data_IF_020600754529
#
_entry.id   IF_020600754529
#
_cell.length_a   1.000
_cell.length_b   1.000
_cell.length_c   1.000
_cell.angle_alpha   90.00
_cell.angle_beta   90.00
_cell.angle_gamma   90.00
#
_symmetry.space_group_name_H-M   'P 1'
#
loop_
_entity.id
_entity.type
_entity.pdbx_description
1 polymer ?
#
# COMPACT_ATOMS: atom_id res chain seq x y z
N UNK A 1 16.11 -16.06 47.84
CA UNK A 1 14.94 -15.94 48.63
C UNK A 1 13.79 -15.53 47.79
N UNK A 2 12.84 -17.15 47.98
CA UNK A 2 11.54 -17.66 47.34
C UNK A 2 10.95 -16.25 47.65
N UNK A 3 9.74 -15.45 46.61
CA UNK A 3 8.87 -14.57 46.52
C UNK A 3 7.75 -15.22 47.00
N UNK A 4 7.12 -14.97 47.99
CA UNK A 4 6.02 -15.30 48.61
C UNK A 4 4.79 -14.66 48.30
N UNK A 5 3.38 -14.94 48.20
CA UNK A 5 2.18 -13.98 48.17
C UNK A 5 2.33 -13.48 49.52
N UNK A 6 1.92 -11.86 49.51
CA UNK A 6 2.14 -11.33 50.89
C UNK A 6 0.42 -11.86 51.55
N UNK A 7 1.15 -12.63 52.49
CA UNK A 7 -0.50 -12.92 53.76
C UNK A 7 -1.13 -11.77 54.04
N UNK A 8 -2.81 -12.38 54.18
CA UNK A 8 -3.68 -11.24 54.85
C UNK A 8 -2.82 -10.53 55.73
N UNK A 9 -3.39 -9.16 56.16
CA UNK A 9 -2.73 -8.86 57.32
C UNK A 9 -2.98 -9.61 58.95
N UNK A 10 -2.03 -9.80 60.00
CA UNK A 10 -2.54 -10.46 61.10
C UNK A 10 -3.57 -10.13 61.58
N UNK A 11 -4.90 -10.85 61.31
CA UNK A 11 -5.74 -10.27 62.64
C UNK A 11 -5.96 -10.15 63.65
N UNK A 12 -6.67 -9.36 64.64
CA UNK A 12 -6.22 -9.62 66.19
C UNK A 12 -6.71 -11.06 66.70
N UNK A 13 -7.95 -11.72 65.95
CA UNK A 13 -8.97 -12.46 66.19
C UNK A 13 -9.37 -13.44 65.76
N UNK A 14 -9.84 -14.46 66.68
CA UNK A 14 -10.89 -15.37 65.79
C UNK A 14 -10.18 -16.53 64.17
N UNK A 15 -9.56 -16.28 63.19
CA UNK A 15 -9.05 -17.00 62.40
C UNK A 15 -8.18 -17.54 62.30
N UNK A 16 -7.49 -18.60 62.44
CA UNK A 16 -6.10 -18.56 61.99
C UNK A 16 -5.81 -18.18 60.79
N UNK A 17 -4.80 -17.69 60.23
CA UNK A 17 -4.05 -17.01 59.18
C UNK A 17 -3.42 -18.26 58.30
N UNK A 18 -4.00 -18.25 56.66
CA UNK A 18 -3.39 -19.19 55.96
C UNK A 18 -2.11 -19.27 56.51
N UNK A 19 -1.21 -20.54 55.84
CA UNK A 19 0.65 -21.17 56.01
C UNK A 19 0.68 -19.90 54.53
N UNK A 20 1.83 -19.43 54.23
CA UNK A 20 2.73 -18.53 53.03
C UNK A 20 2.78 -19.89 52.04
N UNK A 21 1.67 -19.22 51.08
CA UNK A 21 1.92 -19.58 49.60
C UNK A 21 3.18 -19.80 48.71
N UNK A 22 3.32 -20.79 48.01
CA UNK A 22 4.15 -21.30 47.31
C UNK A 22 4.34 -20.28 45.72
N UNK A 23 5.51 -20.22 45.71
CA UNK A 23 5.27 -19.42 43.91
C UNK A 23 6.30 -20.30 42.91
N UNK A 24 5.37 -21.07 41.71
CA UNK A 24 3.87 -20.77 41.78
C UNK A 24 3.17 -21.78 42.99
N UNK A 25 1.70 -20.93 42.91
CA UNK A 25 1.32 -21.99 44.12
C UNK A 25 0.65 -23.31 43.98
N UNK A 26 0.79 -24.46 44.46
CA UNK A 26 0.44 -25.67 44.47
C UNK A 26 -1.17 -25.76 44.85
N UNK A 27 -1.81 -26.80 44.15
CA UNK A 27 -3.19 -26.61 44.69
C UNK A 27 -3.63 -26.80 45.96
N UNK A 28 -2.46 -27.29 46.87
CA UNK A 28 -2.64 -27.29 48.24
C UNK A 28 -2.86 -25.86 48.79
N UNK A 29 -2.27 -24.70 48.34
CA UNK A 29 -2.34 -23.32 48.48
C UNK A 29 -3.37 -22.86 48.27
N UNK A 30 -4.49 -23.39 46.93
CA UNK A 30 -5.02 -22.49 46.23
C UNK A 30 -6.68 -23.87 47.00
N UNK A 31 -6.70 -24.63 48.08
CA UNK A 31 -7.20 -25.23 48.69
C UNK A 31 -7.34 -24.19 50.31
N UNK A 32 -5.94 -24.12 50.90
CA UNK A 32 -5.51 -23.68 51.53
C UNK A 32 -6.34 -22.19 52.00
N UNK A 33 -6.13 -21.32 50.32
CA UNK A 33 -6.41 -20.21 50.20
C UNK A 33 -8.20 -19.85 50.48
N UNK A 34 -8.66 -20.94 49.46
CA UNK A 34 -10.64 -20.95 49.43
C UNK A 34 -10.98 -21.70 51.16
N UNK A 35 -10.46 -22.09 52.05
CA UNK A 35 -10.46 -22.57 53.53
C UNK A 35 -10.98 -21.20 54.21
N UNK A 36 -9.51 -20.56 53.80
CA UNK A 36 -9.41 -19.37 54.93
C UNK A 36 -10.37 -18.50 54.52
N UNK A 37 -10.97 -18.15 53.30
CA UNK A 37 -12.16 -17.56 52.88
C UNK A 37 -13.43 -17.88 53.68
N UNK A 38 -13.60 -19.30 53.25
CA UNK A 38 -14.88 -19.79 53.82
C UNK A 38 -14.71 -19.59 55.66
N UNK A 39 -13.46 -19.65 56.17
CA UNK A 39 -13.47 -19.49 58.07
C UNK A 39 -13.31 -17.68 58.14
N UNK A 40 -13.33 -17.34 57.29
CA UNK A 40 -13.21 -15.45 57.87
C UNK A 40 -14.90 -15.54 57.28
N UNK A 41 -15.55 -15.91 56.77
CA UNK A 41 -16.69 -15.31 56.05
C UNK A 41 -18.10 -15.93 57.20
N UNK A 42 -17.52 -17.54 57.67
CA UNK A 42 -18.28 -18.06 58.82
C UNK A 42 -18.36 -17.08 60.23
N UNK A 43 -17.10 -16.59 60.27
CA UNK A 43 -17.62 -15.88 61.73
C UNK A 43 -18.15 -14.34 61.31
N UNK A 44 -18.03 -13.35 59.89
CA UNK A 44 -18.42 -12.41 59.87
C UNK A 44 -19.82 -12.86 59.60
N UNK A 45 -20.36 -13.29 59.17
CA UNK A 45 -21.84 -14.33 59.22
C UNK A 45 -22.31 -14.22 60.77
N UNK A 46 -21.62 -14.87 61.69
CA UNK A 46 -22.14 -14.97 63.34
C UNK A 46 -22.25 -13.37 63.86
N UNK A 47 -21.12 -12.52 63.64
CA UNK A 47 -20.78 -11.47 63.98
C UNK A 47 -22.32 -10.52 63.85
N UNK A 48 -22.52 -10.65 62.35
CA UNK A 48 -23.63 -10.20 61.80
C UNK A 48 -25.25 -10.16 62.76
N UNK A 49 -25.01 -11.42 63.02
CA UNK A 49 -26.40 -11.97 64.20
C UNK A 49 -26.49 -11.30 65.25
N UNK A 50 -25.41 -11.22 65.90
CA UNK A 50 -25.62 -10.48 67.10
C UNK A 50 -25.27 -8.75 67.17
N UNK A 51 -27.04 -8.36 67.10
CA UNK A 51 -27.27 -6.93 66.55
C UNK A 51 -26.93 -6.38 67.75
N UNK A 52 -26.59 -6.66 69.00
CA UNK A 52 -26.97 -6.11 70.23
C UNK A 52 -25.67 -5.26 70.87
N UNK A 53 -24.53 -6.19 71.06
CA UNK A 53 -23.52 -5.52 71.50
C UNK A 53 -22.17 -5.39 70.75
N UNK A 54 -21.34 -4.92 70.36
CA UNK A 54 -20.25 -3.97 69.59
C UNK A 54 -19.34 -4.29 70.80
N UNK A 55 -18.85 -5.89 70.47
CA UNK A 55 -17.32 -6.04 70.71
C UNK A 55 -16.60 -5.51 69.72
N UNK A 56 -15.60 -4.76 70.08
CA UNK A 56 -14.45 -4.48 69.10
C UNK A 56 -13.63 -6.06 68.38
N UNK A 57 -13.97 -6.56 68.57
CA UNK A 57 -13.68 -8.25 68.27
C UNK A 57 -13.96 -8.89 67.02
N UNK A 58 -15.54 -8.26 66.41
CA UNK A 58 -15.66 -9.15 65.55
C UNK A 58 -15.21 -8.76 63.70
N UNK A 59 -15.04 -9.51 63.52
CA UNK A 59 -14.80 -9.76 62.04
C UNK A 59 -15.38 -9.31 61.38
N UNK A 60 -15.06 -8.03 60.73
CA UNK A 60 -15.48 -6.56 59.99
C UNK A 60 -15.69 -7.26 58.37
N UNK A 61 -16.29 -6.39 57.61
CA UNK A 61 -16.58 -6.63 56.24
C UNK A 61 -15.31 -5.97 55.56
N UNK A 62 -14.50 -5.44 56.19
CA UNK A 62 -12.76 -5.35 55.60
C UNK A 62 -12.30 -6.80 55.51
N UNK A 63 -12.00 -7.35 56.40
CA UNK A 63 -11.33 -8.30 56.99
C UNK A 63 -11.80 -9.72 56.03
N UNK A 64 -12.90 -9.66 55.24
CA UNK A 64 -13.49 -10.69 54.46
C UNK A 64 -13.70 -10.38 53.39
N UNK A 65 -13.54 -8.99 53.16
CA UNK A 65 -12.78 -8.66 51.46
C UNK A 65 -11.36 -8.98 51.25
N UNK A 66 -10.39 -8.83 52.36
CA UNK A 66 -9.20 -9.26 52.04
C UNK A 66 -8.75 -10.41 52.11
N UNK A 67 -9.53 -11.64 52.95
CA UNK A 67 -9.45 -12.60 52.41
C UNK A 67 -10.06 -12.99 51.15
N UNK A 68 -10.91 -12.79 50.66
CA UNK A 68 -11.56 -12.92 49.28
C UNK A 68 -10.35 -12.33 48.16
N UNK A 69 -9.37 -11.55 48.59
CA UNK A 69 -8.61 -10.67 47.61
C UNK A 69 -7.05 -11.26 47.64
N UNK A 70 -6.63 -12.23 48.86
CA UNK A 70 -6.03 -13.09 48.90
C UNK A 70 -6.09 -14.71 48.07
N UNK A 71 -7.03 -15.17 48.25
CA UNK A 71 -7.62 -16.23 47.43
C UNK A 71 -7.46 -15.90 45.97
N UNK A 72 -7.87 -14.80 45.83
CA UNK A 72 -7.95 -13.92 43.93
C UNK A 72 -5.76 -13.64 43.88
N UNK A 73 -5.48 -13.64 44.71
CA UNK A 73 -3.48 -13.67 44.10
C UNK A 73 -3.10 -14.63 44.35
N UNK A 74 -3.57 -16.37 45.08
CA UNK A 74 -3.02 -16.96 44.91
C UNK A 74 -3.86 -17.70 43.62
N UNK A 75 -4.78 -17.27 43.05
CA UNK A 75 -5.49 -17.94 41.69
C UNK A 75 -4.69 -17.70 40.70
N UNK A 76 -3.99 -16.02 41.12
CA UNK A 76 -3.33 -15.75 39.82
C UNK A 76 -2.29 -15.70 39.55
N UNK A 77 -0.90 -16.34 40.03
CA UNK A 77 -0.46 -16.77 40.53
C UNK A 77 0.12 -18.58 40.29
N UNK A 78 -1.13 -18.81 40.09
CA UNK A 78 -1.17 -20.20 39.47
C UNK A 78 -0.43 -20.44 37.71
N UNK A 79 -0.73 -19.04 37.45
CA UNK A 79 -0.66 -18.63 35.74
C UNK A 79 0.31 -17.86 35.56
N UNK A 80 1.54 -17.39 35.64
CA UNK A 80 2.87 -16.62 35.86
C UNK A 80 3.25 -17.43 34.98
N UNK A 81 3.49 -18.49 34.84
CA UNK A 81 4.06 -19.88 33.86
C UNK A 81 2.97 -19.90 32.70
N UNK A 82 3.22 -19.71 31.63
CA UNK A 82 2.58 -19.59 30.28
C UNK A 82 2.69 -21.59 30.18
N UNK A 83 1.63 -22.44 30.17
CA UNK A 83 1.34 -23.08 30.67
C UNK A 83 1.76 -24.08 29.39
N UNK A 84 2.78 -24.86 29.68
CA UNK A 84 3.71 -26.30 28.48
C UNK A 84 3.31 -26.06 27.35
N UNK A 85 1.90 -26.59 27.49
CA UNK A 85 1.32 -26.98 26.28
C UNK A 85 0.73 -25.88 25.45
N UNK A 86 0.72 -24.32 25.92
CA UNK A 86 0.37 -23.50 24.94
C UNK A 86 1.64 -22.82 24.14
N UNK A 87 3.13 -22.39 24.77
CA UNK A 87 3.88 -22.29 23.72
C UNK A 87 4.38 -23.63 23.10
N UNK A 88 3.93 -24.83 22.80
CA UNK A 88 3.74 -25.78 21.93
C UNK A 88 2.83 -25.69 20.85
N UNK A 89 1.45 -25.40 21.06
CA UNK A 89 0.71 -24.91 20.71
C UNK A 89 0.44 -23.80 19.48
N UNK A 90 1.63 -22.96 19.90
CA UNK A 90 1.58 -21.53 19.69
C UNK A 90 2.74 -21.52 18.76
N UNK A 91 3.90 -22.20 18.73
CA UNK A 91 5.48 -22.48 18.10
C UNK A 91 4.77 -22.97 16.86
N UNK A 92 3.67 -23.95 15.95
CA UNK A 92 3.73 -24.16 14.58
C UNK A 92 2.96 -22.52 13.79
N UNK A 93 2.35 -21.66 14.85
CA UNK A 93 1.59 -20.65 14.02
C UNK A 93 2.58 -19.40 14.18
N UNK A 94 3.63 -18.95 14.94
CA UNK A 94 4.69 -18.32 15.00
C UNK A 94 5.60 -19.00 13.90
N UNK A 95 6.03 -19.97 13.51
CA UNK A 95 6.75 -20.55 12.72
C UNK A 95 6.19 -20.21 11.09
N UNK A 96 4.65 -20.15 10.96
CA UNK A 96 4.01 -20.41 10.09
C UNK A 96 4.16 -18.65 9.55
N UNK A 97 3.59 -17.48 10.76
CA UNK A 97 3.55 -16.40 10.78
C UNK A 97 5.07 -15.27 9.75
N UNK A 98 6.13 -16.76 10.18
CA UNK A 98 7.28 -15.52 9.84
C UNK A 98 7.41 -16.32 8.30
N UNK A 99 6.96 -17.73 8.18
CA UNK A 99 6.72 -18.10 6.68
C UNK A 99 5.98 -17.13 5.59
N UNK A 100 4.88 -16.88 6.07
CA UNK A 100 4.26 -16.00 5.12
C UNK A 100 4.45 -14.86 5.06
N UNK A 101 5.75 -13.67 6.64
CA UNK A 101 5.73 -12.79 6.00
C UNK A 101 7.29 -13.12 5.01
N UNK A 102 7.99 -13.77 5.17
CA UNK A 102 9.10 -13.96 4.16
C UNK A 102 8.26 -14.01 2.72
N UNK A 103 7.33 -14.99 2.39
CA UNK A 103 7.02 -15.07 1.23
C UNK A 103 6.18 -13.48 1.04
N UNK A 104 5.71 -12.57 1.78
CA UNK A 104 5.43 -11.69 1.38
C UNK A 104 6.11 -10.52 1.27
N UNK A 105 7.20 -10.54 1.39
CA UNK A 105 8.86 -10.44 0.96
C UNK A 105 9.54 -10.75 -0.12
N UNK A 106 8.97 -11.68 -0.88
CA UNK A 106 9.49 -12.16 -1.88
C UNK A 106 8.46 -11.35 -3.11
N UNK A 107 7.37 -11.83 -2.87
CA UNK A 107 6.30 -11.49 -3.58
C UNK A 107 6.61 -9.93 -4.00
N UNK A 108 7.02 -9.01 -2.72
CA UNK A 108 7.11 -7.32 -2.94
C UNK A 108 7.98 -7.29 -4.18
N UNK A 109 9.35 -8.21 -4.03
CA UNK A 109 9.84 -8.14 -4.46
C UNK A 109 10.21 -8.08 -5.99
N UNK A 110 9.30 -9.39 -6.55
CA UNK A 110 8.92 -9.37 -7.53
C UNK A 110 8.28 -8.42 -8.28
N UNK A 111 7.07 -8.04 -7.88
CA UNK A 111 6.51 -6.93 -7.87
C UNK A 111 7.28 -5.51 -8.48
N UNK A 112 8.14 -5.32 -7.48
CA UNK A 112 9.30 -4.41 -7.87
C UNK A 112 10.17 -4.20 -9.54
N UNK A 113 9.98 -5.83 -9.60
CA UNK A 113 11.14 -6.30 -10.68
C UNK A 113 9.76 -6.21 -11.78
N UNK A 114 8.85 -6.29 -11.82
CA UNK A 114 7.74 -6.84 -13.11
C UNK A 114 7.26 -4.93 -12.90
N UNK A 115 7.63 -3.85 -12.48
CA UNK A 115 7.44 -2.98 -12.44
C UNK A 115 8.33 -1.70 -13.42
N UNK A 116 9.64 -2.44 -13.07
CA UNK A 116 10.93 -1.96 -13.70
C UNK A 116 10.68 -2.79 -14.85
N UNK A 117 10.57 -3.52 -15.00
CA UNK A 117 10.60 -4.51 -16.71
C UNK A 117 9.13 -3.59 -17.38
N UNK A 118 8.21 -3.35 -16.89
CA UNK A 118 6.66 -3.00 -17.43
C UNK A 118 7.44 -0.99 -18.05
N UNK A 119 8.53 -0.28 -17.05
CA UNK A 119 8.82 0.90 -17.40
C UNK A 119 9.91 0.95 -18.48
N UNK A 120 10.59 -0.39 -18.98
CA UNK A 120 11.44 -0.38 -20.23
C UNK A 120 10.51 -0.68 -21.40
N UNK A 121 9.18 -1.79 -21.15
CA UNK A 121 9.04 -2.38 -22.71
C UNK A 121 7.94 -0.71 -22.88
N UNK A 122 7.19 -0.11 -21.82
CA UNK A 122 6.77 1.72 -22.79
C UNK A 122 7.70 2.31 -23.00
N UNK A 123 9.23 2.32 -22.74
CA UNK A 123 10.09 3.12 -23.51
C UNK A 123 10.58 2.83 -25.09
N UNK A 124 10.68 1.07 -24.55
CA UNK A 124 10.68 0.47 -25.90
C UNK A 124 9.60 1.00 -27.35
N UNK A 125 8.24 0.97 -26.54
CA UNK A 125 7.22 1.00 -27.56
C UNK A 125 7.19 2.34 -28.06
N UNK A 126 7.85 3.26 -26.86
CA UNK A 126 7.63 4.79 -27.52
C UNK A 126 8.46 5.09 -28.62
N UNK A 127 9.96 4.46 -28.38
CA UNK A 127 10.71 4.48 -29.80
C UNK A 127 10.08 3.61 -30.90
N UNK A 128 9.53 2.45 -30.84
CA UNK A 128 9.30 1.96 -32.25
C UNK A 128 7.95 2.49 -32.54
N UNK A 129 6.81 3.80 -32.11
CA UNK A 129 6.31 4.46 -32.27
C UNK A 129 6.61 5.26 -33.26
N UNK A 130 8.32 6.09 -32.48
CA UNK A 130 8.72 6.97 -33.27
C UNK A 130 9.49 6.62 -35.10
N UNK A 131 10.00 5.80 -34.53
CA UNK A 131 10.45 4.99 -35.80
C UNK A 131 9.60 4.33 -36.68
N UNK A 132 8.53 4.14 -36.18
CA UNK A 132 7.30 3.82 -37.55
C UNK A 132 7.05 4.93 -37.90
N UNK A 133 6.93 6.40 -37.41
CA UNK A 133 6.30 7.58 -37.53
C UNK A 133 7.36 7.82 -38.51
N UNK A 134 8.53 7.82 -38.78
CA UNK A 134 10.21 8.31 -39.45
C UNK A 134 10.08 7.57 -40.81
N UNK A 135 9.84 5.81 -40.82
CA UNK A 135 9.66 5.06 -41.92
C UNK A 135 8.66 5.43 -42.71
N UNK A 136 7.26 5.71 -41.82
CA UNK A 136 6.16 5.92 -42.88
C UNK A 136 6.21 7.54 -43.73
N UNK A 137 7.13 8.77 -42.74
CA UNK A 137 7.49 9.69 -43.61
C UNK A 137 8.30 9.85 -44.56
N UNK A 138 9.56 8.96 -44.62
CA UNK A 138 10.80 8.88 -45.34
C UNK A 138 10.06 7.92 -47.07
N UNK A 139 8.99 6.76 -46.48
CA UNK A 139 8.34 6.21 -47.21
C UNK A 139 7.37 7.18 -48.34
N UNK A 140 6.43 7.92 -47.57
CA UNK A 140 5.63 8.70 -48.38
C UNK A 140 6.37 10.27 -48.96
N UNK A 141 7.19 11.09 -48.33
CA UNK A 141 7.94 11.69 -49.38
C UNK A 141 8.71 11.06 -50.41
N UNK A 142 9.58 9.60 -50.63
CA UNK A 142 9.91 8.95 -51.19
C UNK A 142 8.99 8.92 -52.79
N UNK A 143 8.43 8.51 -51.95
CA UNK A 143 6.97 8.78 -53.23
C UNK A 143 6.31 9.25 -53.86
N UNK A 144 6.27 10.67 -52.86
CA UNK A 144 5.76 11.94 -53.24
C UNK A 144 7.17 12.55 -54.23
N UNK A 145 8.16 12.40 -54.10
CA UNK A 145 9.10 12.65 -54.69
C UNK A 145 8.81 12.13 -56.31
N UNK A 146 8.68 10.84 -56.45
CA UNK A 146 8.91 10.39 -57.72
C UNK A 146 7.16 10.61 -58.83
N UNK A 147 6.27 11.21 -57.60
CA UNK A 147 5.14 11.57 -58.30
C UNK A 147 4.91 12.73 -58.78
N UNK A 148 5.42 13.65 -58.13
CA UNK A 148 5.30 15.20 -57.95
C UNK A 148 5.33 15.88 -59.64
N UNK A 149 5.05 15.20 -60.92
CA UNK A 149 5.35 15.85 -62.00
C UNK A 149 3.82 16.48 -62.40
N UNK A 150 3.20 16.39 -62.28
CA UNK A 150 1.85 16.68 -62.36
C UNK A 150 1.08 17.23 -61.40
N UNK A 151 0.21 18.36 -61.19
CA UNK A 151 -0.76 19.42 -60.34
C UNK A 151 -1.45 18.22 -59.63
N UNK A 152 -2.41 17.24 -60.70
CA UNK A 152 -3.32 16.51 -60.06
C UNK A 152 -2.99 15.05 -59.54
N UNK A 153 -1.18 15.25 -59.84
CA UNK A 153 -1.08 13.60 -58.49
C UNK A 153 -1.36 13.26 -57.33
N UNK A 154 -2.13 12.56 -57.20
CA UNK A 154 -2.45 11.69 -55.83
C UNK A 154 -0.79 11.65 -55.30
N UNK A 155 -0.56 12.27 -53.82
CA UNK A 155 0.03 12.44 -52.77
C UNK A 155 0.04 11.57 -51.76
N UNK A 156 1.10 10.76 -51.23
CA UNK A 156 0.85 10.18 -49.60
C UNK A 156 0.76 11.47 -48.78
N UNK A 157 0.25 11.44 -47.81
CA UNK A 157 -0.18 11.52 -46.61
C UNK A 157 1.06 11.67 -45.77
N UNK A 158 1.85 12.74 -45.41
CA UNK A 158 3.87 12.74 -44.73
C UNK A 158 3.11 12.92 -43.47
N UNK A 159 3.28 12.04 -42.05
CA UNK A 159 3.15 12.33 -41.33
C UNK A 159 4.15 13.51 -40.47
N UNK A 160 3.42 13.70 -39.10
CA UNK A 160 4.33 14.99 -38.40
C UNK A 160 5.67 13.99 -37.76
N UNK A 161 6.51 14.61 -37.74
CA UNK A 161 7.23 14.87 -36.52
C UNK A 161 7.12 13.77 -35.34
N UNK A 162 5.92 13.76 -34.79
CA UNK A 162 5.35 13.06 -33.51
C UNK A 162 4.34 11.97 -34.39
N UNK A 163 4.62 11.34 -35.77
CA UNK A 163 4.06 10.37 -36.06
C UNK A 163 2.59 10.64 -35.86
N UNK A 164 1.85 11.61 -35.79
CA UNK A 164 0.25 12.43 -35.60
C UNK A 164 -0.50 12.48 -37.48
N UNK A 165 -1.11 11.78 -37.80
CA UNK A 165 -1.86 12.49 -39.05
C UNK A 165 -2.38 13.84 -39.03
N UNK A 166 -3.03 14.45 -40.58
CA UNK A 166 -3.79 15.39 -40.87
C UNK A 166 -5.40 15.13 -40.27
N UNK A 167 -5.93 13.97 -40.30
CA UNK A 167 -7.14 13.79 -39.91
C UNK A 167 -7.27 14.24 -38.18
N UNK A 168 -6.44 14.11 -37.45
CA UNK A 168 -6.36 14.15 -36.34
C UNK A 168 -6.65 15.86 -35.54
N UNK A 169 -5.81 16.64 -36.52
CA UNK A 169 -6.48 18.40 -36.04
C UNK A 169 -6.99 18.92 -36.94
N UNK A 170 -7.88 18.55 -37.92
CA UNK A 170 -8.81 19.05 -38.40
C UNK A 170 -8.03 20.19 -39.72
N UNK A 171 -7.11 19.58 -40.08
CA UNK A 171 -6.12 20.13 -41.25
C UNK A 171 -6.85 19.83 -42.82
N UNK A 172 -6.92 20.61 -43.60
CA UNK A 172 -7.35 20.00 -45.09
C UNK A 172 -6.04 19.15 -45.61
N UNK A 173 -6.56 17.86 -45.70
CA UNK A 173 -5.64 16.79 -46.26
C UNK A 173 -5.04 17.27 -47.86
N UNK A 174 -3.40 16.87 -47.79
CA UNK A 174 -2.19 17.43 -48.48
C UNK A 174 -2.31 16.25 -49.24
N UNK A 175 -2.66 15.63 -50.18
CA UNK A 175 -3.10 14.70 -50.91
C UNK A 175 -3.17 15.37 -52.11
N UNK A 176 -3.29 16.56 -53.04
CA UNK A 176 -2.19 17.35 -54.30
C UNK A 176 -1.47 18.19 -54.16
N UNK A 177 -1.09 18.46 -55.35
CA UNK A 177 -0.04 19.68 -55.74
C UNK A 177 -1.30 21.07 -55.26
N UNK A 178 -2.44 20.58 -55.85
CA UNK A 178 -3.55 22.10 -55.88
C UNK A 178 -3.89 22.01 -54.36
N UNK A 179 -4.30 20.92 -54.11
CA UNK A 179 -4.46 21.04 -52.11
C UNK A 179 -3.38 22.28 -51.58
N UNK A 180 -1.94 22.23 -51.69
CA UNK A 180 -0.90 22.70 -51.32
C UNK A 180 -0.55 24.22 -51.20
N UNK A 181 -1.45 24.53 -53.20
CA UNK A 181 -1.36 25.02 -53.32
C UNK A 181 -2.51 26.63 -52.88
N UNK A 182 -3.85 25.84 -52.86
CA UNK A 182 -5.26 26.27 -52.24
C UNK A 182 -5.35 26.55 -50.51
N UNK A 183 -4.16 26.06 -50.15
CA UNK A 183 -4.22 26.39 -48.71
C UNK A 183 -4.37 28.08 -48.04
N UNK A 184 -5.36 28.25 -47.42
CA UNK A 184 -5.13 29.70 -46.52
C UNK A 184 -3.91 29.57 -46.11
N UNK A 185 -3.40 31.21 -45.68
CA UNK A 185 -2.35 31.61 -45.01
C UNK A 185 -2.22 31.06 -43.84
N UNK A 186 -3.23 30.77 -42.72
CA UNK A 186 -3.13 30.44 -41.43
C UNK A 186 -3.18 28.85 -41.57
N UNK A 187 -3.93 27.91 -42.31
CA UNK A 187 -3.62 26.39 -42.42
C UNK A 187 -1.97 26.52 -42.81
N UNK A 188 -1.63 26.99 -43.87
CA UNK A 188 -0.31 26.77 -44.55
C UNK A 188 1.09 26.95 -43.28
N UNK A 189 0.80 27.47 -42.61
CA UNK A 189 1.22 28.32 -40.64
C UNK A 189 1.28 27.60 -39.84
N UNK A 190 0.08 26.68 -39.75
CA UNK A 190 -0.11 25.46 -38.79
C UNK A 190 0.87 24.28 -39.53
N UNK A 191 0.56 23.97 -40.68
CA UNK A 191 1.38 22.97 -41.21
C UNK A 191 2.72 23.03 -40.70
N UNK A 192 3.16 24.12 -41.41
CA UNK A 192 4.92 24.54 -41.07
C UNK A 192 5.54 24.99 -40.06
N UNK A 193 4.35 24.76 -38.79
CA UNK A 193 4.84 24.87 -37.47
C UNK A 193 4.58 23.18 -36.93
N UNK A 194 4.38 22.73 -37.77
CA UNK A 194 4.44 21.37 -37.00
C UNK A 194 5.57 20.50 -38.07
N UNK A 195 5.53 20.86 -38.72
CA UNK A 195 6.92 20.57 -39.69
C UNK A 195 8.30 20.26 -39.14
N UNK A 196 8.67 22.06 -39.12
CA UNK A 196 9.38 22.80 -38.43
C UNK A 196 9.17 23.30 -36.99
N UNK A 197 9.07 22.39 -36.05
CA UNK A 197 8.43 23.78 -34.61
C UNK A 197 9.57 24.02 -34.31
N UNK A 198 11.11 23.58 -34.31
CA UNK A 198 12.13 24.83 -33.91
C UNK A 198 12.56 25.57 -34.83
N UNK A 199 11.97 26.18 -35.63
CA UNK A 199 12.13 27.23 -36.68
C UNK A 199 10.95 28.16 -36.82
N UNK A 200 11.58 29.54 -36.67
CA UNK A 200 10.59 30.65 -37.15
C UNK A 200 10.57 30.68 -38.64
N UNK A 201 9.31 30.47 -38.99
CA UNK A 201 9.39 30.03 -40.66
C UNK A 201 9.05 31.82 -41.24
N UNK A 202 9.65 33.20 -41.70
CA UNK A 202 9.39 33.96 -41.98
C UNK A 202 9.60 34.07 -43.71
N UNK A 203 9.17 34.91 -44.26
CA UNK A 203 9.08 34.88 -46.05
C UNK A 203 7.54 35.06 -46.49
N UNK A 204 7.99 35.25 -47.79
CA UNK A 204 6.35 35.17 -48.99
C UNK A 204 5.98 34.30 -49.04
N UNK A 205 4.38 33.93 -49.64
CA UNK A 205 3.62 32.86 -49.49
C UNK A 205 3.92 31.83 -50.32
N UNK A 206 5.13 32.32 -51.18
CA UNK A 206 5.78 31.79 -52.45
C UNK A 206 6.89 30.50 -51.85
N UNK A 207 7.76 31.33 -50.90
CA UNK A 207 8.69 30.73 -49.97
C UNK A 207 8.32 29.43 -49.14
N UNK A 208 6.92 29.83 -48.47
CA UNK A 208 6.32 29.23 -47.46
C UNK A 208 5.60 27.90 -48.13
N UNK A 209 4.86 27.95 -49.31
CA UNK A 209 4.53 26.81 -50.29
C UNK A 209 5.99 26.28 -50.65
N UNK A 210 6.76 26.10 -51.42
CA UNK A 210 7.97 25.97 -51.46
C UNK A 210 8.52 25.02 -50.16
N UNK A 211 8.38 25.57 -49.24
CA UNK A 211 9.16 24.97 -47.90
C UNK A 211 8.20 23.58 -47.70
N UNK A 212 7.16 24.29 -47.67
CA UNK A 212 5.84 22.94 -47.62
C UNK A 212 5.88 21.94 -48.49
N UNK A 213 6.15 22.50 -49.85
CA UNK A 213 6.46 21.17 -50.70
C UNK A 213 7.24 20.06 -50.56
N UNK A 214 8.64 21.05 -49.80
CA UNK A 214 9.82 19.82 -49.45
C UNK A 214 9.53 19.52 -48.41
N UNK A 215 8.78 19.79 -47.31
CA UNK A 215 8.26 18.33 -46.21
C UNK A 215 7.70 17.44 -46.94
N UNK A 216 6.67 17.92 -47.59
CA UNK A 216 6.44 16.62 -48.11
C UNK A 216 7.02 15.58 -49.27
N UNK A 217 8.18 16.28 -49.52
CA UNK A 217 9.41 15.30 -50.93
C UNK A 217 8.69 15.74 -52.25
N UNK A 218 8.10 16.70 -52.32
CA UNK A 218 7.86 16.98 -53.71
C UNK A 218 8.94 17.80 -54.21
N UNK A 219 9.14 17.56 -55.86
CA UNK A 219 10.29 18.23 -56.51
C UNK A 219 9.88 19.83 -56.75
N UNK A 220 10.52 20.66 -56.00
CA UNK A 220 10.45 21.79 -56.43
C UNK A 220 11.26 22.23 -57.71
N UNK A 221 10.93 22.42 -58.88
CA UNK A 221 11.09 23.32 -59.70
C UNK A 221 11.66 24.55 -59.68
N UNK A 222 13.00 24.57 -59.40
CA UNK A 222 13.33 26.46 -59.03
C UNK A 222 13.16 27.31 -59.94
#
# INVERSE_FOLDING_TARGET
MAATIPLPPVQMLAVKQPPASNIPPSDKDVINAHNYVIAVNSVYCRSQQRYDKHSDEDVGIVDYAEAIRYEARVLAHTEDSQPPWLAAALAPLLTSLVEVKDSLMEVKDSLAEVKGQLTVVEGKLDLLTMRQADTARELAKSFNFQQSGAPETVLQIVPFGDGQYLSDIGLPALNTIAAVENLTTQERNNYLGRYYPDRVITGTVVKRKKLLLNALGCKTSI
#
